data_IF_919385201921
#
_entry.id   IF_919385201921
#
_cell.length_a   1.000
_cell.length_b   1.000
_cell.length_c   1.000
_cell.angle_alpha   90.00
_cell.angle_beta   90.00
_cell.angle_gamma   90.00
#
_symmetry.space_group_name_H-M   'P 1'
#
loop_
_entity.id
_entity.type
_entity.pdbx_description
1 polymer ?
#
# COMPACT_ATOMS: atom_id res chain seq x y z
N UNK A 1 -25.05 -26.52 13.86
CA UNK A 1 -23.40 -25.84 14.06
C UNK A 1 -22.70 -25.54 12.79
N UNK A 2 -22.88 -24.62 12.25
CA UNK A 2 -22.04 -23.67 11.23
C UNK A 2 -20.76 -23.38 11.74
N UNK A 3 -19.94 -24.38 11.51
CA UNK A 3 -18.36 -23.78 11.81
C UNK A 3 -17.74 -22.64 10.89
N UNK A 4 -17.55 -21.58 11.49
CA UNK A 4 -17.29 -19.99 11.01
C UNK A 4 -15.57 -20.71 10.71
N UNK A 5 -15.36 -21.20 10.01
CA UNK A 5 -13.93 -21.28 9.57
C UNK A 5 -13.26 -20.20 8.24
N UNK A 6 -12.87 -19.15 8.78
CA UNK A 6 -12.16 -18.53 8.27
C UNK A 6 -10.80 -19.10 7.45
N UNK A 7 -11.34 -19.49 6.05
CA UNK A 7 -9.95 -19.46 5.06
C UNK A 7 -9.52 -18.62 4.54
N UNK A 8 -8.15 -18.28 4.93
CA UNK A 8 -7.21 -17.46 4.41
C UNK A 8 -6.37 -18.19 3.44
N UNK A 9 -6.60 -17.93 2.13
CA UNK A 9 -5.42 -18.03 1.43
C UNK A 9 -4.62 -17.56 1.05
N UNK A 10 -3.28 -17.56 1.23
CA UNK A 10 -2.39 -16.59 1.39
C UNK A 10 -0.52 -17.24 0.37
N UNK A 11 -0.40 -16.44 -0.07
CA UNK A 11 0.88 -16.48 -1.06
C UNK A 11 2.04 -15.40 -0.80
N UNK A 12 3.18 -15.70 -0.90
CA UNK A 12 4.54 -14.63 -0.60
C UNK A 12 5.91 -15.25 -1.50
N UNK A 13 6.27 -14.59 -1.81
CA UNK A 13 7.88 -14.69 -2.43
C UNK A 13 8.80 -13.32 -2.15
N UNK A 14 9.81 -13.89 -1.75
CA UNK A 14 10.88 -12.83 -1.28
C UNK A 14 12.32 -13.19 -2.20
N UNK A 15 12.98 -12.34 -2.85
CA UNK A 15 13.94 -12.97 -3.52
C UNK A 15 15.39 -11.53 -3.21
N UNK A 16 16.05 -12.24 -2.89
CA UNK A 16 17.59 -11.30 -2.81
C UNK A 16 18.52 -12.23 -3.92
N UNK A 17 19.79 -10.63 -4.28
CA UNK A 17 20.49 -11.42 -5.47
C UNK A 17 21.71 -11.60 -5.04
N UNK A 18 21.75 -11.56 -3.27
CA UNK A 18 23.11 -11.42 -2.24
C UNK A 18 24.08 -10.39 -2.03
N UNK A 19 23.59 -9.34 -3.30
CA UNK A 19 24.21 -8.24 -3.28
C UNK A 19 23.84 -6.63 -2.85
N UNK A 20 22.82 -7.20 -2.62
CA UNK A 20 22.10 -6.20 -1.45
C UNK A 20 20.79 -5.65 -1.71
N UNK A 21 20.29 -6.32 -3.68
CA UNK A 21 18.89 -6.04 -4.33
C UNK A 21 17.86 -7.13 -3.87
N UNK A 22 16.83 -6.54 -3.41
CA UNK A 22 15.59 -7.56 -3.54
C UNK A 22 14.82 -7.14 -3.45
N UNK A 23 13.07 -7.90 -3.35
CA UNK A 23 12.24 -8.15 -3.87
C UNK A 23 11.14 -8.63 -3.36
N UNK A 24 10.08 -8.50 -2.35
CA UNK A 24 9.29 -9.26 -1.92
C UNK A 24 7.81 -9.03 -2.39
N UNK A 25 6.54 -10.17 -2.38
CA UNK A 25 5.62 -9.83 -2.39
C UNK A 25 4.59 -10.66 -1.98
N UNK A 26 3.38 -10.23 -1.18
CA UNK A 26 2.64 -11.32 -0.31
C UNK A 26 1.14 -10.95 -0.75
N UNK A 27 0.34 -11.95 -0.83
CA UNK A 27 -0.81 -11.90 -1.01
C UNK A 27 -1.70 -11.99 0.09
N UNK A 28 -2.82 -12.03 0.06
CA UNK A 28 -3.48 -13.07 1.45
C UNK A 28 -5.27 -12.48 0.72
N UNK A 29 -6.12 -13.15 0.89
CA UNK A 29 -7.45 -13.50 0.59
C UNK A 29 -8.44 -14.52 1.54
N UNK A 30 -8.95 -13.52 1.85
CA UNK A 30 -10.37 -14.88 2.89
C UNK A 30 -11.70 -15.26 2.12
N UNK A 31 -12.55 -16.16 2.30
CA UNK A 31 -13.33 -16.94 2.10
C UNK A 31 -14.74 -15.39 2.00
N UNK A 32 -14.49 -14.77 2.66
CA UNK A 32 -15.52 -13.80 3.00
C UNK A 32 -15.30 -12.30 2.10
N UNK A 33 -14.17 -12.28 1.43
CA UNK A 33 -13.95 -11.33 0.15
C UNK A 33 -13.11 -9.84 0.51
N UNK A 34 -12.50 -10.17 1.88
CA UNK A 34 -11.25 -9.17 2.34
C UNK A 34 -10.02 -9.71 1.21
N UNK A 35 -9.18 -8.95 0.81
CA UNK A 35 -7.93 -9.35 0.20
C UNK A 35 -6.53 -8.07 0.65
N UNK A 36 -5.88 -8.02 0.53
CA UNK A 36 -4.46 -7.86 1.58
C UNK A 36 -3.39 -8.19 0.00
N UNK A 37 -2.61 -7.11 -0.29
CA UNK A 37 -1.64 -7.37 -1.10
C UNK A 37 -0.25 -6.27 -0.54
N UNK A 38 0.74 -6.85 -0.50
CA UNK A 38 1.67 -5.91 -0.13
C UNK A 38 3.05 -6.61 -0.67
N UNK A 39 3.65 -5.66 -1.80
CA UNK A 39 4.88 -5.91 -2.40
C UNK A 39 6.01 -4.63 -2.10
N UNK A 40 7.56 -4.73 -2.06
CA UNK A 40 8.36 -4.07 -2.34
C UNK A 40 9.32 -4.16 -2.77
N UNK A 41 10.49 -3.61 -2.89
CA UNK A 41 11.55 -3.97 -3.52
C UNK A 41 12.96 -2.90 -2.78
N UNK A 42 13.84 -3.36 -3.06
CA UNK A 42 15.36 -2.44 -2.28
C UNK A 42 16.60 -3.03 -2.98
N UNK A 43 17.12 -1.88 -2.77
CA UNK A 43 18.63 -1.93 -3.60
C UNK A 43 19.79 -1.43 -2.91
N UNK A 44 21.25 -2.14 -3.14
CA UNK A 44 22.13 -2.02 -2.60
C UNK A 44 22.70 -0.30 -2.38
N UNK A 45 22.25 -0.02 -3.09
CA UNK A 45 22.23 1.81 -3.06
C UNK A 45 21.69 2.40 -2.33
N UNK A 46 20.86 1.87 -1.53
CA UNK A 46 19.55 2.55 -0.54
C UNK A 46 18.57 3.11 -0.87
N UNK A 47 17.82 2.62 -2.78
CA UNK A 47 16.52 3.37 -2.95
C UNK A 47 15.70 2.23 -2.79
N UNK A 48 14.59 2.33 -1.62
CA UNK A 48 13.61 1.63 -1.45
C UNK A 48 11.87 1.77 -2.07
N UNK A 49 11.36 0.82 -2.21
CA UNK A 49 10.23 0.65 -2.29
C UNK A 49 8.91 0.16 -1.63
N UNK A 50 7.90 0.66 -1.32
CA UNK A 50 6.89 -0.49 -0.71
C UNK A 50 5.30 -0.15 -1.17
N UNK A 51 4.34 -0.96 -1.43
CA UNK A 51 3.32 -0.69 -1.96
C UNK A 51 2.30 -1.93 -0.73
N UNK A 52 1.29 -1.28 -0.26
CA UNK A 52 0.15 -1.77 0.43
C UNK A 52 -0.99 -1.74 -0.23
N UNK A 53 -2.16 -2.81 -0.60
CA UNK A 53 -3.23 -2.57 -1.02
C UNK A 53 -4.08 -3.42 -0.39
N UNK A 54 -5.67 -2.85 -0.03
CA UNK A 54 -6.82 -3.91 0.38
C UNK A 54 -7.61 -3.75 0.21
N UNK A 55 -9.12 -4.63 -0.03
CA UNK A 55 -10.33 -4.30 -0.25
C UNK A 55 -10.83 -5.23 0.75
N UNK A 56 -12.09 -4.76 1.16
CA UNK A 56 -12.74 -5.60 2.05
C UNK A 56 -14.00 -6.23 1.55
N UNK A 57 -14.99 -6.77 1.99
CA UNK A 57 -16.00 -7.46 1.25
C UNK A 57 -17.19 -6.37 1.48
N UNK A 58 -17.41 -5.46 1.98
CA UNK A 58 -18.20 -4.20 1.75
C UNK A 58 -17.63 -2.67 0.62
N UNK A 59 -16.62 -3.38 -0.34
CA UNK A 59 -15.83 -2.56 -1.08
C UNK A 59 -15.40 -1.51 -0.58
N UNK A 60 -14.91 -1.26 0.91
CA UNK A 60 -14.11 -0.16 0.83
C UNK A 60 -12.31 -0.78 0.70
N UNK A 61 -11.98 0.28 -0.12
CA UNK A 61 -10.84 -0.03 -0.59
C UNK A 61 -9.16 0.66 0.09
N UNK A 62 -8.23 0.33 0.02
CA UNK A 62 -7.20 1.56 0.14
C UNK A 62 -5.96 1.17 -0.62
N UNK A 63 -5.06 1.92 -0.55
CA UNK A 63 -3.72 1.67 -1.11
C UNK A 63 -2.91 2.78 -0.69
N UNK A 64 -1.57 2.36 -0.49
CA UNK A 64 -0.56 3.17 0.41
C UNK A 64 0.88 2.59 -0.58
N UNK A 65 1.70 3.59 -1.24
CA UNK A 65 2.78 3.39 -1.67
C UNK A 65 3.83 4.90 -0.16
N UNK A 66 5.20 3.89 -0.53
CA UNK A 66 6.26 4.50 -0.01
C UNK A 66 7.32 4.34 -1.21
N UNK A 67 8.04 5.61 -1.23
CA UNK A 67 9.57 5.44 -1.57
C UNK A 67 10.27 6.29 -1.36
N UNK A 68 12.06 5.63 -0.80
CA UNK A 68 13.06 6.51 -0.74
C UNK A 68 14.11 6.34 -1.35
N UNK A 69 14.54 7.19 -2.10
CA UNK A 69 15.95 7.35 -3.10
C UNK A 69 17.27 7.56 -2.07
N UNK A 70 18.31 6.45 -2.42
CA UNK A 70 19.44 7.02 -1.91
C UNK A 70 19.93 8.32 -1.39
N UNK A 71 19.63 9.24 -1.73
CA UNK A 71 19.54 10.55 -1.31
C UNK A 71 19.00 10.92 -0.36
N UNK A 72 17.92 10.08 0.50
CA UNK A 72 17.15 9.90 1.73
C UNK A 72 15.65 11.15 1.00
N UNK A 73 15.19 11.60 -0.30
CA UNK A 73 13.76 11.99 -0.24
C UNK A 73 13.38 10.88 -0.30
N UNK A 74 11.93 11.12 0.16
CA UNK A 74 10.70 10.28 0.73
C UNK A 74 9.76 10.77 0.32
N UNK A 75 8.96 9.90 -0.24
CA UNK A 75 7.69 10.04 -0.63
C UNK A 75 6.88 8.97 -0.23
N UNK A 76 5.40 9.42 0.00
CA UNK A 76 4.64 8.75 0.52
C UNK A 76 3.13 9.23 -0.16
N UNK A 77 2.43 7.88 -0.27
CA UNK A 77 0.98 8.09 -0.80
C UNK A 77 0.03 7.30 -0.29
N UNK A 78 -1.08 7.70 0.04
CA UNK A 78 -2.20 6.86 0.52
C UNK A 78 -3.52 7.88 -0.34
N UNK A 79 -4.29 6.08 -0.43
CA UNK A 79 -5.56 6.73 -1.05
C UNK A 79 -6.96 5.56 -0.77
N UNK A 80 -7.79 6.05 0.25
CA UNK A 80 -8.70 5.53 0.70
C UNK A 80 -9.74 5.39 0.02
N UNK A 81 -10.77 4.56 -0.57
CA UNK A 81 -12.06 4.93 -1.27
C UNK A 81 -13.08 3.60 0.02
N UNK A 82 -14.22 4.33 0.31
CA UNK A 82 -15.34 3.87 0.88
C UNK A 82 -16.12 3.43 -0.40
N UNK A 83 -17.35 2.02 0.09
CA UNK A 83 -18.34 1.34 -0.24
C UNK A 83 -19.65 2.24 -1.55
N UNK A 84 -18.95 3.50 -1.02
CA UNK A 84 -20.04 4.22 -1.87
C UNK A 84 -18.87 5.43 -3.22
N UNK A 85 -17.76 4.76 -3.58
CA UNK A 85 -16.88 5.43 -4.25
C UNK A 85 -16.59 6.65 -3.71
N UNK A 86 -16.45 7.23 -2.65
CA UNK A 86 -15.69 8.56 -2.25
C UNK A 86 -14.19 8.20 -1.96
N UNK A 87 -13.38 9.01 -2.32
CA UNK A 87 -12.04 8.55 -2.05
C UNK A 87 -11.64 10.02 -1.44
N UNK A 88 -10.58 9.32 -0.62
CA UNK A 88 -9.55 10.57 -0.32
C UNK A 88 -8.10 10.19 -0.49
N UNK A 89 -7.26 11.03 -1.11
CA UNK A 89 -5.84 10.95 -1.32
C UNK A 89 -5.03 12.02 -0.74
N UNK A 90 -4.18 11.18 -0.09
CA UNK A 90 -3.05 11.87 0.26
C UNK A 90 -1.34 11.67 -0.46
N UNK A 91 -0.47 12.64 -0.45
CA UNK A 91 0.77 12.92 -0.91
C UNK A 91 1.55 13.41 -0.26
N UNK A 92 2.59 13.00 0.28
CA UNK A 92 3.58 13.79 0.97
C UNK A 92 5.11 13.37 0.37
N UNK A 93 5.90 14.50 0.34
CA UNK A 93 7.09 14.42 -0.23
C UNK A 93 8.24 15.02 0.73
N UNK A 94 9.16 14.39 1.19
CA UNK A 94 10.18 15.37 2.01
C UNK A 94 11.91 15.23 1.46
N UNK A 95 11.99 15.88 1.15
CA UNK A 95 13.86 15.86 0.53
C UNK A 95 14.31 15.64 1.58
N UNK A 96 16.17 15.63 1.29
CA UNK A 96 17.27 15.68 2.34
C UNK A 96 17.50 16.36 3.28
N UNK A 97 16.99 17.67 2.93
CA UNK A 97 17.10 18.75 3.97
C UNK A 97 15.58 19.66 4.82
N UNK A 98 14.67 17.99 4.76
CA UNK A 98 13.73 18.20 5.67
C UNK A 98 12.50 19.60 5.13
N UNK A 99 12.47 19.37 3.79
CA UNK A 99 11.34 20.23 3.20
C UNK A 99 10.60 19.17 2.73
N UNK A 100 8.96 19.86 3.33
CA UNK A 100 8.18 18.88 2.62
C UNK A 100 6.94 19.42 2.22
N UNK A 101 6.49 18.90 1.12
CA UNK A 101 5.45 19.12 0.27
C UNK A 101 4.25 18.03 0.41
N UNK A 102 2.93 18.22 0.71
CA UNK A 102 1.98 17.95 1.02
C UNK A 102 0.79 18.40 0.24
N UNK A 103 0.06 17.38 -0.01
CA UNK A 103 -1.40 17.35 -1.49
C UNK A 103 -2.40 16.17 -0.96
N UNK A 104 -3.68 16.81 -0.40
CA UNK A 104 -4.42 16.16 -0.32
C UNK A 104 -5.98 16.59 -1.17
N UNK A 105 -7.12 15.42 -1.75
CA UNK A 105 -8.00 15.72 -2.47
C UNK A 105 -8.89 14.29 -1.67
N UNK A 106 -10.12 14.98 -1.56
CA UNK A 106 -11.42 14.27 -1.55
C UNK A 106 -12.04 15.15 -2.31
N UNK A 107 -12.39 13.30 -2.90
CA UNK A 107 -13.69 13.23 -4.16
C UNK A 107 -14.89 12.06 -3.91
N UNK A 108 -15.73 13.33 -3.74
CA UNK A 108 -16.78 12.32 -2.87
C UNK A 108 -18.55 12.99 -3.03
N UNK A 109 -19.57 12.87 -2.99
CA UNK A 109 -20.85 12.95 -3.49
C UNK A 109 -21.29 13.95 -2.55
N UNK A 110 -21.11 15.60 -2.72
CA UNK A 110 -21.83 16.65 -2.03
C UNK A 110 -22.80 16.63 -2.07
N UNK A 111 -23.70 16.09 -1.54
CA UNK A 111 -25.27 16.59 -1.59
C UNK A 111 -25.40 18.15 -1.43
N UNK A 112 -25.84 18.73 -2.17
CA UNK A 112 -26.35 20.53 -2.38
C UNK A 112 -27.61 20.96 -2.35
#
# INVERSE_FOLDING_TARGET
>A
MSDNYYEVDASGVDVNDGHGDGAYSYDAADNQGNAYHEAGAYDAYGDQYHEAAGYDANGNAYVEADGTDAAGNHVHAAQVQDEYGDTYTEVDATDTNGNTVVYQEYDGYVAG
#
